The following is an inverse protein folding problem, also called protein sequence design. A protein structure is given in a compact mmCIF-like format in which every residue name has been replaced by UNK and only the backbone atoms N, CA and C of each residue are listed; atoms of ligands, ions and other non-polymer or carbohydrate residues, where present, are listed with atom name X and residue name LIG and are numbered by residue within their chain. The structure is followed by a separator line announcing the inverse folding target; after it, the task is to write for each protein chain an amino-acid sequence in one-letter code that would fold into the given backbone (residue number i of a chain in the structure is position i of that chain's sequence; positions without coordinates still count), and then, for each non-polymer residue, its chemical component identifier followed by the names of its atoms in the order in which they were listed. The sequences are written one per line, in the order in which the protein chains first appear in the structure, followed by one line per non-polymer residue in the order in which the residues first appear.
data_IF_208174073779
#
_entry.id   IF_208174073779
#
_cell.length_a   1.000
_cell.length_b   1.000
_cell.length_c   1.000
_cell.angle_alpha   90.00
_cell.angle_beta   90.00
_cell.angle_gamma   90.00
#
_symmetry.space_group_name_H-M   'P 1'
#
loop_
_entity.id
_entity.type
_entity.pdbx_description
1 polymer ?
#
# COMPACT_ATOMS: atom_id res chain seq x y z
N UNK A 1 28.07 -16.08 -16.88
CA UNK A 1 29.21 -15.64 -17.18
C UNK A 1 29.67 -14.72 -15.83
N UNK A 2 30.50 -14.94 -15.26
CA UNK A 2 30.88 -14.95 -14.30
C UNK A 2 31.36 -12.88 -14.28
N UNK A 3 30.94 -12.44 -13.08
CA UNK A 3 31.52 -11.06 -12.90
C UNK A 3 32.92 -10.71 -13.42
N UNK A 4 33.77 -11.07 -12.85
CA UNK A 4 35.34 -10.73 -13.65
C UNK A 4 35.54 -11.17 -15.19
N UNK A 5 34.66 -12.03 -15.59
CA UNK A 5 35.10 -12.21 -17.26
C UNK A 5 34.01 -11.02 -18.15
N UNK A 6 32.73 -10.58 -17.12
CA UNK A 6 31.83 -9.59 -17.81
C UNK A 6 33.10 -7.99 -17.70
N UNK A 7 33.72 -8.06 -16.85
CA UNK A 7 34.34 -6.81 -16.27
C UNK A 7 35.83 -6.20 -17.13
N UNK A 8 35.95 -7.61 -17.88
CA UNK A 8 37.04 -7.83 -19.12
C UNK A 8 36.13 -7.15 -20.44
N UNK A 9 35.33 -7.33 -20.60
CA UNK A 9 34.32 -6.99 -21.85
C UNK A 9 34.12 -5.13 -22.11
N UNK A 10 33.77 -5.04 -23.70
CA UNK A 10 33.33 -3.58 -24.02
C UNK A 10 32.40 -2.93 -23.31
N UNK A 11 32.71 -1.89 -22.68
CA UNK A 11 31.36 -1.17 -22.22
C UNK A 11 30.24 -1.53 -22.60
N UNK A 12 29.84 -1.76 -23.68
CA UNK A 12 28.29 -1.35 -24.34
C UNK A 12 28.00 -3.00 -24.09
N UNK A 13 28.98 -4.00 -23.98
CA UNK A 13 28.84 -5.45 -23.61
C UNK A 13 27.91 -5.13 -21.94
N UNK A 14 28.72 -4.79 -20.94
CA UNK A 14 28.55 -4.46 -19.60
C UNK A 14 27.14 -4.09 -19.56
N UNK A 15 26.95 -2.89 -20.11
CA UNK A 15 26.12 -2.28 -19.90
C UNK A 15 24.45 -2.75 -20.19
N UNK A 16 24.74 -3.60 -21.46
CA UNK A 16 23.80 -4.45 -22.17
C UNK A 16 22.99 -5.94 -21.56
N UNK A 17 24.53 -6.46 -20.40
CA UNK A 17 23.77 -7.32 -19.58
C UNK A 17 23.38 -6.75 -18.31
N UNK A 18 23.83 -5.42 -17.79
CA UNK A 18 22.76 -4.73 -16.53
C UNK A 18 21.71 -4.35 -17.23
N UNK A 19 21.61 -3.63 -17.65
CA UNK A 19 20.21 -3.45 -18.61
C UNK A 19 19.34 -4.15 -18.80
N UNK A 20 19.71 -5.17 -19.21
CA UNK A 20 18.78 -6.47 -19.54
C UNK A 20 18.08 -6.75 -18.37
N UNK A 21 19.25 -7.03 -17.22
CA UNK A 21 18.64 -7.19 -15.24
C UNK A 21 17.46 -6.45 -15.49
N UNK A 22 17.44 -5.20 -14.93
CA UNK A 22 16.32 -4.23 -14.94
C UNK A 22 15.20 -4.13 -15.93
N UNK A 23 15.60 -4.05 -17.01
CA UNK A 23 14.35 -4.59 -18.60
C UNK A 23 13.94 -5.63 -17.34
N UNK A 24 14.48 -7.00 -17.57
CA UNK A 24 13.55 -7.74 -16.84
C UNK A 24 12.17 -7.55 -16.18
N UNK A 25 12.94 -6.86 -14.87
CA UNK A 25 12.38 -6.49 -13.70
C UNK A 25 11.17 -5.56 -14.06
N UNK A 26 11.37 -4.64 -14.93
CA UNK A 26 10.48 -3.65 -15.44
C UNK A 26 9.68 -4.20 -16.27
N UNK A 27 9.72 -4.86 -17.25
CA UNK A 27 8.86 -5.75 -18.12
C UNK A 27 7.92 -6.91 -17.22
N UNK A 28 8.13 -7.39 -16.41
CA UNK A 28 7.64 -8.31 -15.51
C UNK A 28 6.51 -7.58 -14.56
N UNK A 29 6.99 -6.89 -13.87
CA UNK A 29 5.92 -5.30 -13.15
C UNK A 29 4.91 -4.81 -14.32
N UNK A 30 5.27 -4.18 -15.78
CA UNK A 30 4.36 -4.10 -16.83
C UNK A 30 2.86 -5.32 -17.31
N UNK A 31 3.80 -6.52 -17.31
CA UNK A 31 3.38 -7.28 -17.57
C UNK A 31 2.13 -7.62 -16.39
N UNK A 32 2.67 -8.06 -15.14
CA UNK A 32 1.84 -8.19 -13.99
C UNK A 32 0.67 -6.76 -14.17
N UNK A 33 1.15 -5.49 -13.84
CA UNK A 33 0.48 -4.78 -14.19
C UNK A 33 -0.83 -4.51 -15.39
N UNK A 34 -0.45 -4.88 -16.12
CA UNK A 34 -1.28 -5.09 -17.35
C UNK A 34 -2.71 -6.54 -16.87
N UNK A 35 -2.18 -7.44 -16.80
CA UNK A 35 -3.02 -8.79 -16.16
C UNK A 35 -3.86 -8.14 -14.94
N UNK A 36 -3.47 -7.62 -13.48
CA UNK A 36 -3.92 -7.26 -12.94
C UNK A 36 -5.60 -6.18 -13.43
N UNK A 37 -4.48 -5.08 -14.27
CA UNK A 37 -5.68 -4.13 -14.83
C UNK A 37 -6.71 -4.35 -15.68
N UNK A 38 -6.30 -5.22 -16.41
CA UNK A 38 -7.77 -6.74 -17.21
C UNK A 38 -8.44 -7.58 -16.09
N UNK A 39 -7.78 -8.11 -15.08
CA UNK A 39 -8.45 -8.50 -14.02
C UNK A 39 -9.81 -7.75 -13.21
N UNK A 40 -9.17 -6.77 -12.79
CA UNK A 40 -10.19 -5.79 -11.89
C UNK A 40 -11.34 -4.84 -12.66
N UNK A 41 -10.62 -4.83 -14.40
CA UNK A 41 -11.81 -4.48 -15.40
C UNK A 41 -12.74 -5.19 -15.58
N UNK A 42 -12.67 -6.93 -15.06
CA UNK A 42 -13.70 -7.80 -15.34
C UNK A 42 -14.62 -8.17 -13.87
N UNK A 43 -15.65 -8.56 -14.51
CA UNK A 43 -16.59 -9.06 -13.87
C UNK A 43 -16.40 -9.88 -12.37
N UNK A 44 -14.95 -10.72 -12.56
CA UNK A 44 -14.37 -11.65 -11.38
C UNK A 44 -14.20 -10.36 -10.51
N UNK A 45 -13.72 -9.21 -10.52
CA UNK A 45 -12.64 -8.00 -10.02
C UNK A 45 -13.39 -8.22 -8.48
N UNK A 46 -12.56 -7.77 -7.42
CA UNK A 46 -13.00 -8.05 -5.68
C UNK A 46 -13.49 -6.42 -5.60
N UNK A 47 -15.60 -6.54 -5.54
CA UNK A 47 -15.90 -5.19 -5.48
C UNK A 47 -16.51 -4.76 -3.61
N UNK A 48 -16.48 -3.71 -3.91
CA UNK A 48 -16.71 -3.14 -2.46
C UNK A 48 -18.15 -3.62 -2.20
N UNK A 49 -17.52 -4.67 -0.63
CA UNK A 49 -19.05 -5.34 0.02
C UNK A 49 -19.42 -4.77 1.54
N UNK A 50 -19.06 -3.58 1.50
CA UNK A 50 -19.68 -3.10 3.37
C UNK A 50 -18.55 -2.08 3.91
N UNK A 51 -18.55 -2.00 4.91
CA UNK A 51 -17.31 -1.19 5.35
C UNK A 51 -16.86 -1.89 6.79
N UNK A 52 -15.65 -2.46 6.65
CA UNK A 52 -15.34 -3.19 8.16
C UNK A 52 -14.60 -2.77 9.10
N UNK A 53 -14.85 -3.37 10.13
CA UNK A 53 -14.49 -2.55 11.55
C UNK A 53 -12.77 -3.11 11.52
N UNK A 54 -12.44 -2.16 11.56
CA UNK A 54 -11.06 -2.49 12.09
C UNK A 54 -10.42 -1.97 13.62
N UNK A 55 -11.17 -1.31 14.22
CA UNK A 55 -10.92 -0.95 15.72
C UNK A 55 -12.24 -0.73 16.45
N UNK A 56 -12.39 -0.57 17.33
CA UNK A 56 -13.54 -0.55 17.97
C UNK A 56 -13.00 1.01 19.39
N UNK A 57 -13.34 1.50 19.75
CA UNK A 57 -13.27 2.75 20.89
C UNK A 57 -13.78 2.42 21.97
N UNK A 58 -13.88 2.03 23.30
CA UNK A 58 -13.92 1.59 24.30
C UNK A 58 -14.89 3.00 25.05
N UNK A 59 -14.57 3.87 24.37
CA UNK A 59 -15.25 5.71 25.01
C UNK A 59 -16.55 5.76 24.31
N UNK A 60 -16.78 5.02 23.29
CA UNK A 60 -18.28 5.36 22.69
C UNK A 60 -19.29 3.95 22.29
N UNK A 61 -19.86 4.39 21.77
CA UNK A 61 -21.70 3.38 21.91
C UNK A 61 -21.18 2.07 21.45
N UNK A 62 -20.63 1.97 20.40
CA UNK A 62 -19.97 0.84 19.50
C UNK A 62 -19.68 -0.26 20.61
N UNK A 63 -18.40 0.13 21.48
CA UNK A 63 -17.89 -1.04 22.63
C UNK A 63 -19.05 -1.81 23.18
N UNK A 64 -19.05 -3.43 23.17
CA UNK A 64 -19.91 -4.21 24.06
C UNK A 64 -20.82 -4.53 22.54
N UNK A 65 -20.89 -4.05 21.39
CA UNK A 65 -21.90 -4.07 20.59
C UNK A 65 -21.42 -4.53 19.22
N UNK A 66 -20.26 -3.65 18.64
CA UNK A 66 -19.61 -3.94 17.50
C UNK A 66 -18.59 -4.77 18.08
N UNK A 67 -17.42 -5.60 16.93
CA UNK A 67 -16.84 -6.30 17.55
C UNK A 67 -15.63 -6.20 16.06
N UNK A 68 -14.53 -6.02 16.49
CA UNK A 68 -13.22 -6.15 15.24
C UNK A 68 -13.48 -7.04 14.06
N UNK A 69 -13.93 -6.97 12.78
CA UNK A 69 -13.65 -8.25 11.80
C UNK A 69 -15.28 -7.93 11.06
N UNK A 70 -16.03 -7.19 12.21
CA UNK A 70 -17.59 -6.92 11.49
C UNK A 70 -17.92 -6.30 10.23
N UNK A 71 -18.49 -6.30 9.16
CA UNK A 71 -18.89 -5.75 8.25
C UNK A 71 -20.52 -4.95 8.54
N UNK A 72 -19.95 -3.45 8.33
CA UNK A 72 -21.06 -2.98 7.96
C UNK A 72 -22.00 -2.94 6.93
N UNK A 73 -23.27 -3.28 6.64
CA UNK A 73 -23.58 -3.75 5.08
C UNK A 73 -24.63 -2.27 4.72
N UNK A 74 -25.56 -2.28 6.02
CA UNK A 74 -26.42 -1.27 5.64
C UNK A 74 -26.65 -0.44 7.47
N UNK A 75 -27.47 0.88 6.89
CA UNK A 75 -27.31 1.66 8.29
C UNK A 75 -28.95 1.96 7.80
N UNK A 76 -29.96 2.26 8.86
CA UNK A 76 -31.44 2.80 8.38
C UNK A 76 -32.13 2.42 6.85
N UNK A 77 -31.21 0.51 6.80
CA UNK A 77 -32.32 -0.21 5.10
C UNK A 77 -31.09 0.89 4.15
N UNK A 78 -30.84 1.60 4.60
CA UNK A 78 -29.49 2.19 3.36
C UNK A 78 -28.29 1.45 2.96
N UNK A 79 -27.86 1.10 2.21
CA UNK A 79 -26.89 0.09 2.08
C UNK A 79 -25.31 0.88 2.12
N UNK A 80 -24.41 0.51 2.53
CA UNK A 80 -23.28 1.14 2.91
C UNK A 80 -21.79 0.44 1.84
N UNK A 81 -22.42 0.05 1.31
CA UNK A 81 -21.13 -0.90 0.26
C UNK A 81 -19.60 -0.18 0.19
N UNK A 82 -19.86 1.47 0.26
CA UNK A 82 -18.66 1.86 0.25
C UNK A 82 -18.44 2.99 1.39
N UNK A 83 -17.02 2.85 2.01
CA UNK A 83 -16.70 4.07 2.78
C UNK A 83 -17.42 5.33 2.56
N UNK A 84 -17.25 6.20 1.33
CA UNK A 84 -18.72 7.06 0.86
C UNK A 84 -19.62 7.42 1.60
N UNK A 85 -20.35 5.76 1.12
CA UNK A 85 -21.57 5.68 1.35
C UNK A 85 -21.59 5.81 2.86
N UNK A 86 -21.04 4.82 3.81
CA UNK A 86 -21.13 5.01 5.07
C UNK A 86 -20.72 6.68 6.05
N UNK A 87 -20.03 7.34 4.93
CA UNK A 87 -19.86 8.57 5.79
C UNK A 87 -20.61 9.52 5.17
N UNK A 88 -21.15 9.12 3.85
CA UNK A 88 -22.56 10.34 3.83
C UNK A 88 -23.20 9.95 4.46
N UNK A 89 -23.78 9.14 4.50
CA UNK A 89 -24.89 8.28 5.47
C UNK A 89 -25.37 8.95 6.79
N UNK A 90 -23.93 8.01 7.75
CA UNK A 90 -23.82 8.49 9.05
C UNK A 90 -23.65 10.03 9.18
N UNK A 91 -23.43 10.88 8.35
CA UNK A 91 -23.00 12.28 8.57
C UNK A 91 -24.55 12.92 8.44
N UNK A 92 -25.65 12.67 8.42
CA UNK A 92 -26.82 13.21 7.94
C UNK A 92 -27.38 12.82 10.05
N UNK A 93 -26.78 11.96 10.73
CA UNK A 93 -27.15 11.85 11.59
C UNK A 93 -26.40 12.75 12.95
N UNK A 94 -27.46 13.32 13.94
CA UNK A 94 -26.67 13.95 14.72
C UNK A 94 -26.59 12.91 16.03
N UNK A 95 -25.84 13.54 16.97
CA UNK A 95 -25.97 12.96 18.52
C UNK A 95 -26.83 12.48 19.03
N UNK A 96 -27.36 11.55 19.60
CA UNK A 96 -28.04 10.97 20.60
C UNK A 96 -29.38 10.43 19.72
N UNK A 97 -29.27 10.58 18.32
CA UNK A 97 -29.73 9.55 17.81
C UNK A 97 -29.80 8.40 17.70
N UNK A 98 -30.58 6.89 16.96
CA UNK A 98 -30.43 6.15 17.16
C UNK A 98 -30.34 5.56 15.43
N UNK A 99 -29.70 4.50 15.52
CA UNK A 99 -29.71 3.85 14.08
C UNK A 99 -29.72 2.55 14.33
N UNK A 100 -30.25 1.86 12.68
CA UNK A 100 -30.20 0.56 13.26
C UNK A 100 -29.27 0.11 11.93
N UNK A 101 -28.28 -0.89 12.23
CA UNK A 101 -27.03 -1.15 11.35
C UNK A 101 -27.43 -2.64 11.21
N UNK A 102 -27.40 -2.86 9.90
CA UNK A 102 -27.24 -4.33 9.30
C UNK A 102 -25.69 -5.08 9.23
N UNK A 103 -25.03 -5.30 10.05
CA UNK A 103 -23.74 -6.03 9.94
C UNK A 103 -23.88 -7.74 9.37
N UNK A 104 -23.04 -7.82 8.92
CA UNK A 104 -21.99 -9.60 8.67
C UNK A 104 -20.98 -9.60 10.27
N UNK A 105 -21.23 -10.88 10.79
CA UNK A 105 -20.50 -11.10 11.59
C UNK A 105 -20.15 -12.31 11.44
N UNK A 106 -18.99 -13.08 11.30
CA UNK A 106 -18.83 -14.34 10.82
C UNK A 106 -19.22 -15.10 10.17
N UNK A 107 -19.87 -14.26 8.89
CA UNK A 107 -20.58 -14.76 7.84
C UNK A 107 -22.30 -14.85 7.71
N UNK A 108 -22.96 -13.90 9.10
CA UNK A 108 -24.25 -14.14 9.09
C UNK A 108 -24.57 -12.55 9.48
N UNK A 109 -25.87 -12.63 8.87
CA UNK A 109 -26.21 -11.28 8.89
C UNK A 109 -27.26 -11.42 10.35
N UNK A 110 -26.90 -9.67 11.13
CA UNK A 110 -27.28 -9.17 12.30
C UNK A 110 -27.93 -8.05 12.72
N UNK A 111 -28.89 -7.75 12.63
CA UNK A 111 -29.23 -6.39 13.14
C UNK A 111 -28.96 -5.87 14.53
N UNK A 112 -28.72 -4.60 14.70
CA UNK A 112 -28.05 -3.79 15.54
C UNK A 112 -28.91 -2.80 15.70
N UNK A 113 -29.01 -2.01 17.22
CA UNK A 113 -29.18 -0.88 17.06
C UNK A 113 -28.62 0.05 18.40
N UNK A 114 -27.91 1.10 17.44
CA UNK A 114 -27.16 1.65 18.67
C UNK A 114 -27.58 3.44 17.84
N UNK A 115 -27.45 3.83 19.50
CA UNK A 115 -27.56 5.48 19.71
C UNK A 115 -26.20 5.89 19.94
N UNK A 116 -26.26 7.15 18.64
CA UNK A 116 -24.94 7.54 18.48
C UNK A 116 -24.44 8.72 19.47
N UNK A 117 -23.04 8.79 19.60
CA UNK A 117 -22.65 9.90 20.65
C UNK A 117 -22.43 11.34 19.93
N UNK A 118 -21.24 12.29 20.66
CA UNK A 118 -21.00 13.00 20.01
C UNK A 118 -19.48 12.99 19.08
N UNK A 119 -19.60 13.87 18.28
CA UNK A 119 -18.00 13.01 17.31
C UNK A 119 -17.59 13.95 18.03
N UNK A 120 -16.05 13.51 18.27
CA UNK A 120 -14.48 14.20 18.88
C UNK A 120 -14.08 15.24 18.15
N UNK A 121 -14.58 15.75 16.68
CA UNK A 121 -14.13 15.92 15.49
C UNK A 121 -15.29 17.51 15.31
N UNK A 122 -16.35 17.02 15.33
CA UNK A 122 -17.17 18.14 15.29
C UNK A 122 -18.84 17.24 16.16
N UNK A 123 -19.20 18.14 17.23
CA UNK A 123 -19.94 18.07 18.12
C UNK A 123 -21.27 17.94 17.10
N UNK A 124 -21.21 18.58 16.28
CA UNK A 124 -22.91 18.39 15.82
C UNK A 124 -23.18 17.05 14.69
N UNK A 125 -22.22 16.26 14.88
CA UNK A 125 -22.57 15.06 14.21
C UNK A 125 -22.88 13.82 14.84
N UNK A 126 -23.62 12.85 14.77
CA UNK A 126 -23.06 11.69 15.26
C UNK A 126 -21.89 10.37 15.18
N UNK A 127 -21.62 10.28 15.80
CA UNK A 127 -20.27 9.41 15.94
C UNK A 127 -20.72 7.90 16.66
N UNK A 128 -20.22 6.62 15.77
CA UNK A 128 -19.90 5.54 16.04
C UNK A 128 -19.24 4.88 17.11
N UNK A 129 -17.92 5.62 17.43
CA UNK A 129 -16.85 5.18 17.38
C UNK A 129 -15.84 4.17 17.09
N UNK A 130 -15.73 3.92 15.90
CA UNK A 130 -15.14 2.81 15.10
C UNK A 130 -14.00 3.68 14.21
N UNK A 131 -12.79 2.35 14.05
CA UNK A 131 -12.36 2.53 12.88
C UNK A 131 -12.62 1.82 11.88
N UNK A 132 -12.57 1.98 10.87
CA UNK A 132 -13.34 0.97 9.35
C UNK A 132 -12.58 1.56 7.85
N UNK A 133 -12.29 0.36 7.32
CA UNK A 133 -11.88 0.08 6.22
C UNK A 133 -12.59 -0.51 5.40
N UNK A 134 -12.16 -0.43 3.63
CA UNK A 134 -13.15 -0.43 3.00
C UNK A 134 -13.48 -1.95 2.94
N UNK A 135 -14.29 -3.19 3.06
CA UNK A 135 -14.43 -4.78 2.94
C UNK A 135 -14.44 -4.87 0.99
N UNK A 136 -14.25 -5.92 0.59
CA UNK A 136 -14.13 -6.28 -0.65
C UNK A 136 -14.89 -7.84 -0.91
N UNK A 137 -15.58 -8.13 -1.57
CA UNK A 137 -16.10 -9.63 -1.77
C UNK A 137 -14.66 -10.77 -1.95
N UNK A 138 -13.59 -10.05 -2.09
CA UNK A 138 -12.72 -11.27 -2.22
C UNK A 138 -11.28 -10.33 -1.65
N UNK A 139 -11.34 -10.49 -0.36
CA UNK A 139 -9.95 -9.37 0.39
C UNK A 139 -8.79 -9.79 -0.13
N UNK A 140 -8.81 -10.98 -0.03
CA UNK A 140 -7.60 -12.24 -0.29
C UNK A 140 -6.85 -11.37 -1.41
N UNK A 141 -8.11 -11.90 -2.75
CA UNK A 141 -7.30 -11.52 -4.07
C UNK A 141 -6.68 -10.28 -3.89
N UNK A 142 -7.80 -9.45 -3.47
CA UNK A 142 -7.67 -7.44 -3.23
C UNK A 142 -6.38 -7.63 -3.05
N UNK A 143 -6.26 -8.18 -1.58
CA UNK A 143 -4.71 -8.02 -1.05
C UNK A 143 -3.60 -8.32 -1.63
N UNK A 144 -3.96 -9.94 -1.79
CA UNK A 144 -2.63 -10.03 -2.75
C UNK A 144 -2.20 -9.62 -3.75
N UNK A 145 -2.79 -9.42 -4.52
CA UNK A 145 -2.71 -8.48 -6.23
C UNK A 145 -2.18 -7.25 -5.65
N UNK A 146 -2.58 -6.19 -4.96
CA UNK A 146 -1.62 -4.85 -4.51
C UNK A 146 -0.43 -5.06 -3.99
N UNK A 147 -0.06 -6.61 -2.79
CA UNK A 147 0.64 -6.46 -2.43
C UNK A 147 1.77 -6.87 -3.64
N UNK A 148 1.79 -7.79 -4.38
CA UNK A 148 2.70 -8.43 -5.67
C UNK A 148 2.63 -7.35 -6.71
N UNK A 149 2.00 -5.87 -7.06
CA UNK A 149 2.13 -5.20 -7.82
C UNK A 149 3.13 -4.38 -6.57
N UNK A 150 2.93 -3.79 -5.31
CA UNK A 150 3.76 -3.53 -4.80
C UNK A 150 5.35 -3.70 -4.83
N UNK A 151 5.59 -5.62 -4.68
CA UNK A 151 6.96 -6.15 -4.76
C UNK A 151 7.66 -5.91 -6.18
N UNK A 152 6.84 -6.25 -6.92
CA UNK A 152 7.20 -5.98 -8.33
C UNK A 152 7.69 -4.59 -9.01
N UNK A 153 6.70 -3.41 -8.35
CA UNK A 153 7.55 -2.59 -8.99
C UNK A 153 8.59 -1.65 -7.43
N UNK A 154 8.47 -2.36 -6.51
CA UNK A 154 9.86 -2.03 -5.91
C UNK A 154 11.08 -2.29 -6.40
N UNK A 155 10.84 -3.77 -6.32
CA UNK A 155 12.22 -4.21 -7.45
C UNK A 155 12.34 -4.11 -8.85
N UNK A 156 11.30 -3.70 -9.44
CA UNK A 156 11.58 -2.77 -10.72
C UNK A 156 12.48 -1.19 -10.49
N UNK A 157 12.55 -0.83 -9.70
CA UNK A 157 12.67 0.40 -9.16
C UNK A 157 13.75 0.30 -8.42
N UNK A 158 14.29 -0.08 -7.59
CA UNK A 158 15.15 -0.26 -6.86
C UNK A 158 16.16 -1.43 -7.80
N UNK A 159 16.21 -1.68 -8.76
CA UNK A 159 17.36 -2.32 -9.42
C UNK A 159 17.73 -0.95 -10.60
N UNK A 160 16.99 -0.82 -11.01
CA UNK A 160 17.24 0.86 -11.93
C UNK A 160 17.81 2.23 -11.32
N UNK A 161 18.14 2.14 -9.77
CA UNK A 161 18.99 2.89 -8.77
C UNK A 161 19.98 3.14 -9.22
N UNK A 162 20.67 4.55 -9.17
CA UNK A 162 22.36 4.50 -9.58
C UNK A 162 23.44 3.94 -7.84
N UNK A 163 22.66 2.87 -7.07
CA UNK A 163 23.65 2.47 -5.75
C UNK A 163 23.90 1.30 -5.99
N UNK A 164 25.37 0.90 -5.95
CA UNK A 164 25.97 -0.34 -5.66
C UNK A 164 25.61 -1.08 -4.96
N UNK A 165 25.30 -2.09 -4.71
CA UNK A 165 25.63 -3.23 -6.34
C UNK A 165 24.48 -3.73 -7.23
N UNK A 166 23.80 -2.84 -7.02
CA UNK A 166 22.07 -3.04 -7.97
C UNK A 166 22.79 -3.01 -9.46
N UNK A 167 22.21 -3.36 -10.32
CA UNK A 167 22.13 -2.74 -11.94
C UNK A 167 22.44 -1.66 -12.41
N UNK A 168 21.59 -0.45 -11.83
CA UNK A 168 21.34 1.08 -12.04
C UNK A 168 23.38 1.92 -11.55
N UNK A 169 23.42 0.83 -10.42
CA UNK A 169 24.85 1.48 -9.79
C UNK A 169 26.24 0.84 -10.39
N UNK A 170 26.04 -0.29 -11.61
CA UNK A 170 27.06 -0.99 -12.29
C UNK A 170 26.88 -0.59 -13.22
N UNK A 171 25.77 -0.18 -14.05
CA UNK A 171 25.98 0.76 -15.19
C UNK A 171 26.36 1.88 -14.97
N UNK A 172 26.19 2.84 -14.09
CA UNK A 172 26.87 3.99 -13.82
C UNK A 172 28.38 4.25 -12.83
N UNK A 173 28.69 3.16 -13.10
CA UNK A 173 30.08 2.33 -12.62
C UNK A 173 31.04 2.62 -13.88
N UNK A 174 30.44 1.51 -14.23
CA UNK A 174 31.21 0.96 -15.64
C UNK A 174 31.01 2.60 -17.32
N UNK A 175 30.15 3.45 -16.68
CA UNK A 175 29.67 4.65 -17.73
C UNK A 175 30.86 5.41 -17.30
N UNK A 176 31.30 5.48 -15.66
CA UNK A 176 32.27 6.91 -15.09
C UNK A 176 33.27 6.35 -15.41
N UNK A 177 34.17 4.62 -15.36
CA UNK A 177 34.64 4.13 -15.62
C UNK A 177 35.46 4.91 -16.97
N UNK A 178 34.68 5.17 -18.11
CA UNK A 178 34.72 5.38 -19.72
C UNK A 178 35.51 6.89 -19.74
N UNK A 179 35.31 7.88 -18.41
CA UNK A 179 35.82 9.16 -18.86
C UNK A 179 36.45 9.34 -17.46
N UNK A 180 36.56 8.90 -16.28
CA UNK A 180 37.60 9.25 -15.19
C UNK A 180 38.20 7.61 -14.85
N UNK A 181 39.55 7.89 -14.35
CA UNK A 181 40.01 6.98 -13.96
C UNK A 181 39.91 6.04 -12.86
N UNK A 182 39.94 4.74 -12.98
CA UNK A 182 38.89 3.56 -12.33
C UNK A 182 39.12 3.61 -10.46
N UNK A 183 40.15 4.24 -9.80
CA UNK A 183 39.78 4.86 -8.81
C UNK A 183 39.07 5.73 -8.15
N UNK A 184 38.87 6.79 -9.23
CA UNK A 184 38.10 8.09 -8.89
C UNK A 184 36.57 7.62 -8.88
N UNK A 185 36.20 6.90 -10.55
CA UNK A 185 35.12 6.21 -10.74
C UNK A 185 34.62 5.32 -9.59
N UNK A 186 35.30 4.04 -9.12
CA UNK A 186 35.10 4.30 -8.03
C UNK A 186 34.61 4.34 -6.87
N UNK A 187 34.99 5.63 -6.25
CA UNK A 187 35.46 6.25 -4.62
C UNK A 187 33.37 7.43 -5.30
N UNK A 188 33.38 7.73 -6.30
CA UNK A 188 32.30 8.60 -6.68
C UNK A 188 30.94 7.98 -6.50
N UNK A 189 31.03 6.25 -7.74
CA UNK A 189 29.97 5.40 -7.58
C UNK A 189 29.58 5.49 -6.07
N UNK A 190 30.49 4.88 -5.06
CA UNK A 190 30.69 4.75 -3.99
C UNK A 190 30.16 5.31 -2.88
N UNK A 191 30.42 6.66 -2.83
CA UNK A 191 30.10 8.04 -1.90
C UNK A 191 28.31 8.06 -2.72
N UNK A 192 28.34 8.57 -4.06
CA UNK A 192 26.89 8.67 -4.51
C UNK A 192 25.78 7.89 -3.95
N UNK A 193 25.94 6.01 -4.23
CA UNK A 193 25.37 4.88 -3.30
C UNK A 193 25.04 5.08 -2.09
N UNK A 194 26.21 5.49 -0.82
CA UNK A 194 25.95 5.46 0.43
C UNK A 194 25.19 6.99 0.76
N UNK A 195 25.22 8.36 -0.21
CA UNK A 195 24.27 9.00 0.13
C UNK A 195 22.74 8.78 -0.54
N UNK A 196 22.67 8.29 -1.55
CA UNK A 196 21.33 7.83 -1.76
C UNK A 196 20.58 6.79 -1.38
N UNK A 197 21.43 5.78 -0.70
CA UNK A 197 21.33 5.02 -0.10
C UNK A 197 20.75 5.04 1.60
N UNK A 198 21.56 6.64 2.02
CA UNK A 198 21.10 7.24 3.49
C UNK A 198 19.95 7.91 3.18
N UNK A 199 19.31 8.50 2.17
CA UNK A 199 18.34 8.93 1.59
C UNK A 199 16.90 8.31 1.43
N UNK A 200 17.38 6.92 1.00
CA UNK A 200 16.37 6.33 1.01
C UNK A 200 16.31 5.78 2.28
N UNK A 201 16.77 5.24 3.06
CA UNK A 201 16.61 4.87 4.35
C UNK A 201 16.19 5.69 5.23
N UNK A 202 16.55 7.11 5.11
CA UNK A 202 16.01 8.11 6.08
C UNK A 202 14.46 8.97 5.73
N UNK A 203 14.04 8.37 4.48
CA UNK A 203 12.75 8.26 4.27
C UNK A 203 11.85 7.37 4.66
N UNK A 204 12.65 6.03 4.43
CA UNK A 204 11.11 4.57 4.95
C UNK A 204 11.38 5.06 6.66
N UNK A 205 12.96 5.22 7.03
CA UNK A 205 12.46 5.73 8.87
C UNK A 205 11.21 6.89 9.13
N UNK A 206 11.70 7.85 8.39
CA UNK A 206 10.47 9.03 8.45
C UNK A 206 9.38 8.89 8.11
N UNK A 207 8.89 8.28 7.49
CA UNK A 207 7.97 7.76 6.82
C UNK A 207 7.53 6.63 7.63
N UNK A 208 8.10 5.74 8.09
CA UNK A 208 7.62 4.55 9.12
C UNK A 208 7.27 5.05 10.63
N UNK A 209 8.23 6.39 10.95
CA UNK A 209 8.07 7.32 12.37
C UNK A 209 6.90 8.00 12.32
N UNK A 210 6.46 8.39 11.19
CA UNK A 210 4.99 9.23 10.79
C UNK A 210 3.45 8.57 10.77
N UNK A 211 3.94 7.11 10.77
CA UNK A 211 2.97 6.02 10.21
C UNK A 211 2.57 5.49 11.21
N UNK A 212 3.78 4.86 12.07
CA UNK A 212 3.78 3.80 13.01
C UNK A 212 3.05 4.67 14.26
N UNK A 213 1.61 4.74 14.77
CA UNK A 213 1.37 4.99 15.95
C UNK A 213 1.97 4.64 16.84
N UNK A 214 2.80 5.09 17.55
CA UNK A 214 3.67 5.01 19.07
C UNK A 214 2.80 6.28 19.13
N UNK A 215 1.37 5.06 20.24
CA UNK A 215 0.76 5.88 21.36
C UNK A 215 1.06 4.71 22.61
N UNK A 216 1.49 5.32 23.33
CA UNK A 216 0.85 5.17 24.96
C UNK A 216 -0.72 5.33 24.46
#
# INVERSE_FOLDING_TARGET
MDEEELAKKPLGTQLRVFAAGSFANILTFLVLLGVFSLLFASPLAPNPAGVKIVYVNSSYPAYGHLTQGDIIIAINNMPTTTLDDFSRILGNFKPNETIHLTIIRNGRPLNLTLTLDKSPYNSSRGFLGVKIQQAYTNEWMYKSSWWLLVVTSSVAIINVMPIFPLDGGRMLMAALEKVLPKNTARNISIALSIYLAGILVANIVFSAGYWLPFRP
#
